data_IF_982740397661
#
_entry.id   IF_982740397661
#
_cell.length_a   1.000
_cell.length_b   1.000
_cell.length_c   1.000
_cell.angle_alpha   90.00
_cell.angle_beta   90.00
_cell.angle_gamma   90.00
#
_symmetry.space_group_name_H-M   'P 1'
#
loop_
_entity.id
_entity.type
_entity.pdbx_description
1 polymer ?
#
# COMPACT_ATOMS: atom_id res chain seq x y z
N UNK A 1 -17.97 -28.73 -21.49
CA UNK A 1 -17.21 -27.28 -21.63
C UNK A 1 -16.82 -27.17 -20.18
N UNK A 2 -15.35 -27.89 -19.24
CA UNK A 2 -14.70 -27.38 -18.17
C UNK A 2 -14.82 -26.07 -18.05
N UNK A 3 -15.18 -24.99 -17.03
CA UNK A 3 -14.92 -23.77 -16.83
C UNK A 3 -13.80 -23.52 -16.36
N UNK A 4 -12.95 -22.97 -17.56
CA UNK A 4 -11.64 -22.91 -17.22
C UNK A 4 -11.42 -21.18 -16.71
N UNK A 5 -12.22 -20.15 -16.78
CA UNK A 5 -11.85 -19.46 -16.72
C UNK A 5 -11.83 -18.85 -15.10
N UNK A 6 -12.20 -19.44 -13.67
CA UNK A 6 -11.61 -19.23 -12.41
C UNK A 6 -9.87 -19.16 -12.47
N UNK A 7 -9.38 -20.68 -13.39
CA UNK A 7 -8.07 -21.18 -13.08
C UNK A 7 -7.32 -19.74 -13.67
N UNK A 8 -7.72 -19.62 -14.76
CA UNK A 8 -7.13 -18.67 -15.92
C UNK A 8 -6.85 -17.14 -15.10
N UNK A 9 -7.53 -16.66 -14.22
CA UNK A 9 -7.81 -15.75 -13.14
C UNK A 9 -7.15 -15.54 -12.38
N UNK A 10 -7.16 -16.71 -11.91
CA UNK A 10 -6.13 -16.99 -10.51
C UNK A 10 -4.64 -16.59 -10.90
N UNK A 11 -4.16 -17.37 -11.70
CA UNK A 11 -3.22 -17.20 -11.99
C UNK A 11 -2.77 -15.76 -12.62
N UNK A 12 -3.92 -15.03 -12.95
CA UNK A 12 -3.86 -13.55 -13.31
C UNK A 12 -3.57 -12.54 -12.51
N UNK A 13 -4.28 -12.86 -11.13
CA UNK A 13 -3.92 -12.38 -9.93
C UNK A 13 -2.13 -12.93 -9.06
N UNK A 14 -1.89 -13.89 -9.12
CA UNK A 14 -0.56 -14.14 -9.09
C UNK A 14 0.63 -13.71 -9.71
N UNK A 15 -0.11 -13.93 -10.89
CA UNK A 15 1.18 -12.90 -12.02
C UNK A 15 0.75 -11.34 -11.61
N UNK A 16 0.20 -10.48 -10.94
CA UNK A 16 0.02 -8.97 -10.79
C UNK A 16 0.82 -9.38 -9.65
N UNK A 17 0.46 -9.87 -8.69
CA UNK A 17 1.26 -10.16 -7.22
C UNK A 17 2.70 -10.43 -7.35
N UNK A 18 3.01 -11.22 -8.31
CA UNK A 18 4.78 -11.68 -8.68
C UNK A 18 5.19 -10.52 -9.56
N UNK A 19 4.41 -10.17 -10.22
CA UNK A 19 4.86 -8.67 -11.52
C UNK A 19 5.29 -7.74 -9.63
N UNK A 20 3.84 -7.34 -8.96
CA UNK A 20 4.44 -6.10 -8.15
C UNK A 20 5.70 -6.41 -7.32
N UNK A 21 6.02 -7.57 -6.68
CA UNK A 21 6.69 -7.69 -6.57
C UNK A 21 8.44 -7.73 -7.17
N UNK A 22 8.02 -8.06 -8.18
CA UNK A 22 9.66 -8.26 -8.93
C UNK A 22 9.76 -6.90 -9.08
N UNK A 23 8.77 -5.52 -9.43
CA UNK A 23 9.00 -4.36 -9.25
C UNK A 23 9.08 -3.87 -7.83
N UNK A 24 8.52 -3.85 -7.32
CA UNK A 24 9.34 -4.30 -5.78
C UNK A 24 10.95 -4.07 -5.92
N UNK A 25 11.19 -5.21 -5.82
CA UNK A 25 12.78 -5.53 -5.83
C UNK A 25 13.74 -4.95 -6.88
N UNK A 26 13.30 -5.32 -8.28
CA UNK A 26 13.83 -3.84 -9.00
C UNK A 26 13.84 -2.36 -8.88
N UNK A 27 13.08 -1.76 -7.89
CA UNK A 27 12.65 -0.61 -7.05
C UNK A 27 14.18 -0.45 -6.22
N UNK A 28 13.71 -1.81 -5.52
CA UNK A 28 14.82 -1.29 -3.87
C UNK A 28 16.47 -1.35 -4.84
N UNK A 29 17.03 -2.08 -5.91
CA UNK A 29 17.88 -2.12 -6.67
C UNK A 29 18.15 -0.29 -7.16
N UNK A 30 17.23 0.05 -7.80
CA UNK A 30 17.36 1.68 -8.33
C UNK A 30 17.81 2.58 -7.41
N UNK A 31 17.25 2.20 -5.93
CA UNK A 31 17.68 3.36 -5.06
C UNK A 31 19.42 3.62 -4.75
N UNK A 32 19.90 2.47 -4.78
CA UNK A 32 21.77 2.42 -4.49
C UNK A 32 22.15 2.56 -6.13
N UNK A 33 21.57 2.82 -7.20
CA UNK A 33 22.04 3.04 -8.41
C UNK A 33 21.88 4.18 -8.89
N UNK A 34 20.97 5.28 -8.53
CA UNK A 34 20.68 6.32 -9.59
C UNK A 34 20.45 7.89 -8.26
N UNK A 35 20.48 7.38 -7.10
CA UNK A 35 19.94 9.07 -6.04
C UNK A 35 18.46 9.28 -6.22
N UNK A 36 18.67 10.77 -6.49
CA UNK A 36 17.52 11.58 -6.30
C UNK A 36 16.58 11.40 -7.51
N UNK A 37 16.95 10.74 -9.01
CA UNK A 37 15.41 10.29 -9.57
C UNK A 37 14.79 9.52 -9.66
N UNK A 38 15.76 8.51 -8.76
CA UNK A 38 15.18 7.43 -8.00
C UNK A 38 13.89 7.43 -7.47
N UNK A 39 13.99 8.04 -6.71
CA UNK A 39 13.19 8.87 -5.72
C UNK A 39 11.29 8.85 -6.59
N UNK A 40 11.49 9.89 -7.59
CA UNK A 40 10.41 10.10 -8.45
C UNK A 40 9.68 8.69 -9.15
N UNK A 41 10.52 7.78 -9.55
CA UNK A 41 10.06 6.48 -10.15
C UNK A 41 9.13 5.97 -9.19
N UNK A 42 9.77 5.75 -7.96
CA UNK A 42 9.58 4.56 -6.76
C UNK A 42 7.94 5.66 -6.63
N UNK A 43 7.98 6.57 -6.88
CA UNK A 43 6.82 7.12 -6.46
C UNK A 43 5.56 6.97 -7.07
N UNK A 44 5.71 7.07 -8.47
CA UNK A 44 5.29 6.88 -9.64
C UNK A 44 4.84 5.29 -9.93
N UNK A 45 5.65 4.22 -9.68
CA UNK A 45 5.37 2.99 -9.43
C UNK A 45 4.40 2.53 -8.20
N UNK A 46 4.97 3.13 -7.23
CA UNK A 46 3.84 3.10 -6.16
C UNK A 46 2.36 3.69 -6.06
N UNK A 47 2.24 4.95 -6.72
CA UNK A 47 1.28 5.39 -6.95
C UNK A 47 0.07 4.49 -8.11
N UNK A 48 1.02 4.25 -9.44
CA UNK A 48 0.30 3.36 -10.53
C UNK A 48 -0.34 2.09 -9.69
N UNK A 49 0.74 0.95 -9.28
CA UNK A 49 0.13 -0.14 -8.36
C UNK A 49 -0.85 -0.30 -7.45
N UNK A 50 -0.92 1.11 -6.71
CA UNK A 50 -1.95 1.56 -5.96
C UNK A 50 -3.41 1.93 -6.72
N UNK A 51 -3.27 2.44 -7.83
CA UNK A 51 -4.19 2.73 -8.62
C UNK A 51 -4.98 1.73 -9.47
N UNK A 52 -4.12 0.47 -9.75
CA UNK A 52 -4.44 -0.84 -10.18
C UNK A 52 -5.31 -1.65 -9.08
N UNK A 53 -4.60 -1.51 -8.41
CA UNK A 53 -4.97 -2.17 -7.16
C UNK A 53 -6.47 -2.09 -6.44
N UNK A 54 -6.47 -0.45 -6.50
CA UNK A 54 -7.94 0.11 -6.06
C UNK A 54 -8.97 0.20 -7.30
N UNK A 55 -8.47 -0.42 -8.52
CA UNK A 55 -9.29 -0.70 -9.88
C UNK A 55 -9.72 -1.94 -10.04
N UNK A 56 -8.95 -2.93 -9.99
CA UNK A 56 -9.68 -4.44 -9.33
C UNK A 56 -10.20 -4.69 -8.65
N UNK A 57 -10.12 -3.97 -7.32
CA UNK A 57 -11.00 -4.33 -6.43
C UNK A 57 -12.04 -3.91 -5.88
N UNK A 58 -12.67 -2.62 -6.93
CA UNK A 58 -14.26 -2.58 -7.23
C UNK A 58 -14.29 -3.68 -8.48
N UNK A 59 -13.59 -3.73 -9.21
CA UNK A 59 -14.34 -4.99 -10.49
C UNK A 59 -14.48 -6.37 -10.55
N UNK A 60 -14.11 -6.79 -9.20
CA UNK A 60 -13.72 -8.09 -8.84
C UNK A 60 -14.92 -8.77 -7.95
N UNK A 61 -15.94 -9.32 -8.52
CA UNK A 61 -16.70 -10.53 -7.68
C UNK A 61 -16.48 -11.32 -6.50
N UNK A 62 -15.34 -11.43 -6.30
CA UNK A 62 -15.03 -12.38 -4.78
C UNK A 62 -14.65 -11.97 -3.66
N UNK A 63 -15.71 -12.26 -2.96
CA UNK A 63 -15.53 -11.67 -1.72
C UNK A 63 -14.34 -11.79 -0.76
N UNK A 64 -13.87 -12.73 -0.77
CA UNK A 64 -12.34 -12.86 0.18
C UNK A 64 -11.39 -12.68 0.36
N UNK A 65 -10.99 -13.82 -1.04
CA UNK A 65 -9.30 -13.62 -1.69
C UNK A 65 -9.16 -12.04 -2.03
N UNK A 66 -10.06 -11.20 -3.01
CA UNK A 66 -9.81 -10.00 -3.28
C UNK A 66 -9.34 -8.82 -1.81
N UNK A 67 -10.20 -9.15 -0.96
CA UNK A 67 -9.70 -8.27 0.13
C UNK A 67 -8.48 -8.80 1.23
N UNK A 68 -7.88 -9.75 1.10
CA UNK A 68 -6.47 -10.30 1.77
C UNK A 68 -5.82 -9.98 0.59
N UNK A 69 -5.87 -10.00 -0.39
CA UNK A 69 -4.80 -9.19 -1.94
C UNK A 69 -4.40 -7.55 -1.13
N UNK A 70 -5.78 -7.12 -0.74
CA UNK A 70 -5.58 -5.49 -1.06
C UNK A 70 -5.10 -5.39 0.51
N UNK A 71 -4.95 -6.09 1.87
CA UNK A 71 -4.50 -5.97 3.00
C UNK A 71 -3.06 -6.05 2.86
N UNK A 72 -2.91 -7.12 1.93
CA UNK A 72 -0.97 -7.67 1.43
C UNK A 72 -1.09 -5.97 0.78
N UNK A 73 -1.02 -5.77 0.18
CA UNK A 73 -0.77 -4.54 -0.55
C UNK A 73 -0.42 -3.24 0.18
N UNK A 74 -1.36 -3.07 1.26
CA UNK A 74 -1.31 -2.32 2.35
C UNK A 74 -0.52 -2.14 3.01
N UNK A 75 0.39 -3.69 3.24
CA UNK A 75 1.28 -3.88 4.39
C UNK A 75 2.80 -3.64 3.60
N UNK A 76 2.50 -4.18 2.48
CA UNK A 76 3.76 -3.93 1.42
C UNK A 76 4.04 -2.07 1.70
N UNK A 77 2.97 -1.74 1.35
CA UNK A 77 3.13 -0.16 1.02
C UNK A 77 3.56 0.60 2.22
N UNK A 78 3.41 0.38 2.80
CA UNK A 78 3.70 0.41 4.68
C UNK A 78 5.22 0.02 4.90
N UNK A 79 5.83 -0.73 4.37
CA UNK A 79 7.19 -1.05 4.42
C UNK A 79 7.76 -0.60 2.97
N UNK A 80 7.34 -0.57 2.24
CA UNK A 80 8.06 0.38 1.21
C UNK A 80 8.45 1.61 1.97
N UNK A 81 7.75 2.58 2.44
CA UNK A 81 7.80 3.98 3.02
C UNK A 81 8.67 3.45 3.93
N UNK A 82 8.24 2.44 4.67
CA UNK A 82 9.22 2.41 5.79
C UNK A 82 10.86 2.10 5.58
N UNK A 83 11.11 1.63 4.23
CA UNK A 83 12.66 1.24 3.50
C UNK A 83 12.76 2.88 2.76
N UNK A 84 12.25 3.25 2.60
CA UNK A 84 12.14 5.04 1.68
C UNK A 84 12.92 5.88 3.40
N UNK A 85 12.16 5.69 4.01
CA UNK A 85 12.49 6.75 5.26
C UNK A 85 13.83 6.03 6.26
N UNK A 86 14.30 4.79 5.66
CA UNK A 86 15.47 4.49 6.25
C UNK A 86 16.73 4.46 5.61
N UNK A 87 16.65 4.66 3.81
CA UNK A 87 17.55 4.96 2.95
C UNK A 87 17.47 6.11 3.10
N UNK A 88 16.73 7.62 3.21
CA UNK A 88 16.84 8.99 2.76
C UNK A 88 17.45 9.38 4.22
N UNK A 89 17.04 9.00 5.33
CA UNK A 89 16.85 9.50 6.42
C UNK A 89 15.27 9.83 7.06
N UNK A 90 15.19 10.47 8.60
CA UNK A 90 14.45 10.79 9.11
C UNK A 90 15.26 12.27 9.96
N UNK A 91 14.17 12.83 10.17
CA UNK A 91 14.51 14.10 11.26
C UNK A 91 14.05 14.06 12.93
N UNK A 92 15.12 14.23 13.72
CA UNK A 92 14.26 14.13 14.77
C UNK A 92 14.05 15.51 15.75
N UNK A 93 14.55 17.08 15.17
CA UNK A 93 14.77 17.98 15.81
C UNK A 93 14.31 19.38 14.89
N UNK A 94 14.31 20.32 15.36
CA UNK A 94 13.57 21.53 14.74
C UNK A 94 14.72 22.11 13.76
N UNK A 95 16.04 21.88 14.00
CA UNK A 95 17.07 22.18 13.42
C UNK A 95 17.19 21.64 12.14
N UNK A 96 16.86 20.24 11.93
CA UNK A 96 16.65 19.32 10.58
C UNK A 96 17.76 18.52 10.22
N UNK A 97 18.26 18.26 11.53
CA UNK A 97 19.22 17.54 10.87
C UNK A 97 18.89 15.68 10.85
N UNK A 98 19.27 15.41 9.80
CA UNK A 98 18.81 13.76 9.39
C UNK A 98 20.12 13.15 9.58
N UNK A 99 18.85 12.17 10.72
CA UNK A 99 19.80 10.78 11.15
C UNK A 99 19.41 9.39 10.77
N UNK A 100 20.11 8.51 10.05
CA UNK A 100 19.49 7.33 10.37
C UNK A 100 19.12 6.14 10.81
N UNK A 101 17.91 6.09 10.70
CA UNK A 101 17.00 5.36 11.52
C UNK A 101 16.82 4.00 11.71
N UNK A 102 16.61 3.17 12.82
CA UNK A 102 16.56 2.27 12.74
C UNK A 102 15.68 1.41 12.26
N UNK A 103 15.48 0.08 11.86
CA UNK A 103 13.99 0.02 11.24
C UNK A 103 12.62 -0.18 11.40
N UNK A 104 12.86 -0.12 13.51
CA UNK A 104 11.78 -0.14 14.09
C UNK A 104 11.33 1.07 13.75
N UNK A 105 12.30 2.75 13.78
CA UNK A 105 11.76 3.78 14.03
C UNK A 105 11.25 4.23 12.58
N UNK A 106 11.90 3.69 11.12
CA UNK A 106 11.59 3.99 9.61
C UNK A 106 10.34 3.36 9.96
N UNK A 107 9.75 1.88 10.21
CA UNK A 107 8.32 1.30 10.12
C UNK A 107 7.48 1.63 11.50
N UNK A 108 7.74 2.56 12.31
CA UNK A 108 7.09 3.60 13.16
C UNK A 108 6.79 4.46 11.80
N UNK A 109 7.12 5.23 11.91
CA UNK A 109 7.11 6.70 11.18
C UNK A 109 6.36 6.47 10.00
N UNK A 110 6.60 4.83 9.20
CA UNK A 110 5.71 5.18 8.16
C UNK A 110 3.91 4.22 8.57
N UNK A 111 3.95 3.71 9.38
CA UNK A 111 2.69 3.63 9.99
C UNK A 111 1.89 4.87 10.57
N UNK A 112 2.78 5.65 11.32
CA UNK A 112 1.91 6.64 12.31
C UNK A 112 1.53 7.30 11.07
N UNK A 113 2.11 7.79 10.12
CA UNK A 113 2.04 8.62 8.74
C UNK A 113 0.95 8.13 7.71
N UNK A 114 0.99 7.05 7.84
CA UNK A 114 -0.03 6.22 7.02
C UNK A 114 -1.38 5.92 7.33
N UNK A 115 -1.59 6.00 9.17
CA UNK A 115 -2.53 5.89 9.93
C UNK A 115 -2.93 7.66 10.06
N UNK A 116 -2.17 8.43 9.88
CA UNK A 116 -2.17 9.89 10.10
C UNK A 116 -2.28 10.16 11.63
N UNK A 117 -1.83 9.27 12.46
CA UNK A 117 -1.86 9.54 14.13
C UNK A 117 -0.50 10.91 14.59
N UNK A 118 0.39 10.59 13.38
CA UNK A 118 1.52 11.98 13.52
C UNK A 118 1.79 12.50 15.22
N UNK A 119 2.35 10.95 15.70
CA UNK A 119 2.80 11.79 16.96
C UNK A 119 3.78 12.41 17.11
N UNK A 120 4.39 12.76 16.29
CA UNK A 120 5.44 14.23 16.10
C UNK A 120 6.92 14.13 17.02
N UNK A 121 7.31 12.76 16.79
CA UNK A 121 8.61 11.85 17.57
C UNK A 121 9.77 12.03 15.95
N UNK A 122 9.12 12.21 15.06
CA UNK A 122 10.29 12.33 13.91
C UNK A 122 9.32 12.88 12.35
N UNK A 123 10.17 13.77 11.91
CA UNK A 123 9.72 14.28 10.76
C UNK A 123 10.13 14.21 9.53
N UNK A 124 9.87 13.94 8.26
CA UNK A 124 10.62 13.24 7.08
C UNK A 124 11.26 14.90 6.55
N UNK A 125 12.58 14.80 6.40
CA UNK A 125 13.49 16.00 5.48
C UNK A 125 12.73 16.18 4.25
N UNK A 126 13.22 17.66 3.66
CA UNK A 126 12.37 18.63 3.13
C UNK A 126 12.25 17.94 1.29
N UNK A 127 12.79 17.28 1.37
CA UNK A 127 12.55 16.14 -0.03
C UNK A 127 11.87 14.93 0.13
N UNK A 128 11.34 14.47 1.40
CA UNK A 128 10.55 13.48 1.51
C UNK A 128 9.00 14.19 1.88
N UNK A 129 8.99 15.70 1.92
CA UNK A 129 7.92 16.04 2.42
C UNK A 129 6.75 16.02 1.77
N UNK A 130 6.80 16.00 0.67
CA UNK A 130 5.82 15.37 -0.37
C UNK A 130 5.31 13.84 -0.54
N UNK A 131 6.53 13.07 -0.10
CA UNK A 131 6.31 11.40 -0.30
C UNK A 131 4.93 11.24 1.34
N UNK A 132 5.66 11.56 2.23
CA UNK A 132 5.43 11.92 3.59
C UNK A 132 3.86 12.15 3.78
N UNK A 133 3.28 13.30 2.96
CA UNK A 133 1.85 14.35 2.38
C UNK A 133 1.28 12.85 1.13
N UNK A 134 1.76 12.63 0.57
CA UNK A 134 1.11 11.37 -0.38
C UNK A 134 1.04 10.10 0.56
N UNK A 135 1.63 9.68 1.37
CA UNK A 135 1.15 8.50 2.27
C UNK A 135 0.14 8.69 2.75
N UNK A 136 0.18 9.46 3.69
CA UNK A 136 -1.41 10.37 4.50
C UNK A 136 -2.18 10.13 3.48
N UNK A 137 -2.21 10.74 2.55
CA UNK A 137 -3.39 10.52 1.48
C UNK A 137 -4.01 9.52 1.01
N UNK A 138 -3.12 8.80 0.56
CA UNK A 138 -3.31 7.34 0.48
C UNK A 138 -3.75 6.38 1.39
N UNK A 139 -3.20 6.37 2.55
CA UNK A 139 -3.57 6.16 3.68
C UNK A 139 -5.25 5.94 3.65
N UNK A 140 -5.48 7.33 3.57
CA UNK A 140 -7.11 8.04 3.89
C UNK A 140 -7.80 7.25 2.71
N UNK A 141 -7.77 7.31 1.30
CA UNK A 141 -7.71 6.52 0.39
C UNK A 141 -8.32 5.00 0.41
N UNK A 142 -7.26 4.21 1.14
CA UNK A 142 -7.20 2.99 1.59
C UNK A 142 -8.28 3.15 2.95
N UNK A 143 -8.39 3.37 3.18
CA UNK A 143 -8.96 2.81 4.60
C UNK A 143 -10.27 3.08 4.36
N UNK A 144 -10.96 4.28 3.57
CA UNK A 144 -12.13 4.17 3.15
C UNK A 144 -12.75 3.17 2.39
N UNK A 145 -11.67 2.66 1.23
CA UNK A 145 -12.01 1.64 0.42
C UNK A 145 -12.12 0.15 1.49
N UNK A 146 -11.78 0.29 2.56
CA UNK A 146 -11.21 -0.92 3.41
C UNK A 146 -13.19 -0.97 4.02
N UNK A 147 -13.08 0.15 4.62
CA UNK A 147 -14.79 0.50 5.28
C UNK A 147 -15.47 -0.08 4.14
N UNK A 148 -15.34 0.68 2.65
CA UNK A 148 -16.73 0.32 1.86
C UNK A 148 -17.59 -0.95 1.56
N UNK A 149 -15.82 -1.77 1.12
CA UNK A 149 -16.26 -3.13 0.80
C UNK A 149 -16.58 -4.11 1.87
N UNK A 150 -16.35 -3.63 3.35
CA UNK A 150 -16.56 -4.65 4.47
C UNK A 150 -18.06 -4.69 4.92
N UNK A 151 -18.46 -3.20 4.49
CA UNK A 151 -20.36 -3.05 4.89
C UNK A 151 -20.50 -3.20 3.74
N UNK A 152 -20.40 -3.37 2.38
CA UNK A 152 -20.79 -4.13 1.23
C UNK A 152 -21.09 -5.46 1.11
N UNK A 153 -19.75 -6.38 2.04
CA UNK A 153 -19.91 -7.88 1.90
C UNK A 153 -20.59 -7.70 3.25
N UNK A 154 -20.92 -7.13 4.17
CA UNK A 154 -21.93 -7.52 5.47
C UNK A 154 -23.53 -7.56 5.10
N UNK A 155 -23.82 -6.44 3.69
CA UNK A 155 -24.89 -6.36 3.54
C UNK A 155 -25.31 -7.03 2.41
N UNK A 156 -24.51 -8.03 1.95
CA UNK A 156 -24.77 -9.08 1.00
C UNK A 156 -24.95 -10.17 1.86
N UNK A 157 -24.32 -9.92 2.89
CA UNK A 157 -24.32 -11.35 3.80
C UNK A 157 -26.40 -12.10 4.01
N UNK A 158 -26.60 -10.85 4.85
CA UNK A 158 -28.17 -10.28 5.77
C UNK A 158 -28.76 -10.57 4.50
N UNK A 159 -28.75 -10.10 2.91
CA UNK A 159 -29.72 -10.35 2.06
C UNK A 159 -30.21 -11.98 1.49
N UNK A 160 -28.70 -12.74 1.67
CA UNK A 160 -28.42 -14.13 1.06
C UNK A 160 -28.71 -14.80 2.59
N UNK A 161 -28.93 -14.67 3.32
CA UNK A 161 -29.82 -15.34 5.18
C UNK A 161 -31.34 -15.59 4.39
N UNK A 162 -31.98 -14.16 4.70
CA UNK A 162 -33.25 -13.94 4.57
C UNK A 162 -33.74 -14.01 3.01
N UNK A 163 -33.08 -15.17 1.88
CA UNK A 163 -33.97 -15.76 0.99
C UNK A 163 -33.85 -17.23 1.22
N UNK A 164 -33.31 -17.92 1.84
CA UNK A 164 -33.16 -19.39 2.57
C UNK A 164 -34.20 -19.63 3.25
N UNK A 165 -35.00 -18.75 4.51
CA UNK A 165 -35.72 -18.81 5.28
C UNK A 165 -37.24 -18.55 4.67
N UNK A 166 -37.05 -18.24 3.61
CA UNK A 166 -38.84 -17.61 2.66
C UNK A 166 -39.13 -18.83 1.81
#
# INVERSE_FOLDING_TARGET
MQNWLPVFRKYSDLIALAFTFFLVIAVLKTLKFWGDPGLWIIFGTLVCSALISSYRFFNTPHKFESFAHFLIVVILMIFMFAFLYRVVGLCCDAEGNTFDPDWLNAIYFSVVTWTTLGYGGFSPPENLKLFAMAEALMGQVFMAMIVGKTIFLLQRNDKGENLKDS
#
